data_IF_809408576428
#
_entry.id   IF_809408576428
#
_cell.length_a   1.000
_cell.length_b   1.000
_cell.length_c   1.000
_cell.angle_alpha   90.00
_cell.angle_beta   90.00
_cell.angle_gamma   90.00
#
_symmetry.space_group_name_H-M   'P 1'
#
loop_
_entity.id
_entity.type
_entity.pdbx_description
1 polymer ?
#
# COMPACT_ATOMS: atom_id res chain seq x y z
N UNK A 1 -12.13 9.54 -4.96
CA UNK A 1 -11.73 7.66 -5.38
C UNK A 1 -10.10 8.13 -5.40
N UNK A 2 -9.01 7.64 -4.92
CA UNK A 2 -7.31 7.92 -5.37
C UNK A 2 -6.97 6.44 -5.40
N UNK A 3 -6.47 6.13 -6.67
CA UNK A 3 -5.64 4.96 -7.25
C UNK A 3 -3.92 5.69 -7.76
N UNK A 4 -3.63 4.38 -6.82
CA UNK A 4 -1.87 4.62 -7.33
C UNK A 4 -1.12 2.71 -6.86
N UNK A 5 -0.65 2.84 -8.08
CA UNK A 5 -0.12 1.40 -8.29
C UNK A 5 1.17 1.62 -7.63
N UNK A 6 1.81 0.90 -6.59
CA UNK A 6 2.88 0.06 -5.92
C UNK A 6 4.42 -0.02 -6.95
N UNK A 7 5.37 1.01 -7.15
CA UNK A 7 6.15 0.70 -8.21
C UNK A 7 7.70 0.13 -7.06
N UNK A 8 7.68 -0.39 -6.24
CA UNK A 8 9.05 -0.51 -5.07
C UNK A 8 9.29 0.69 -5.00
N UNK A 9 9.52 1.88 -5.39
CA UNK A 9 9.91 2.95 -5.67
C UNK A 9 9.09 4.59 -4.29
N UNK A 10 8.01 4.25 -4.98
CA UNK A 10 7.12 5.09 -4.76
C UNK A 10 6.61 5.42 -3.47
N UNK A 11 6.72 4.53 -2.19
CA UNK A 11 7.07 4.87 -1.13
C UNK A 11 6.17 5.93 -0.17
N UNK A 12 6.41 7.15 -0.51
CA UNK A 12 6.51 8.29 -0.25
C UNK A 12 4.77 8.71 -0.76
N UNK A 13 4.35 8.43 -2.01
CA UNK A 13 3.31 8.93 -2.41
C UNK A 13 2.29 7.87 -2.17
N UNK A 14 2.55 6.47 -1.59
CA UNK A 14 1.55 5.80 -1.14
C UNK A 14 1.08 5.74 0.59
N UNK A 15 2.71 6.78 1.41
CA UNK A 15 2.53 6.79 2.45
C UNK A 15 1.49 8.33 2.58
N UNK A 16 1.67 9.15 1.82
CA UNK A 16 0.77 10.56 1.64
C UNK A 16 -0.45 10.06 1.51
N UNK A 17 -0.57 8.60 1.08
CA UNK A 17 -2.00 8.27 0.74
C UNK A 17 -2.74 7.52 1.73
N UNK A 18 -2.02 6.90 2.43
CA UNK A 18 -2.37 6.00 3.37
C UNK A 18 -2.50 6.45 5.22
N UNK A 19 -1.70 7.31 4.83
CA UNK A 19 -1.24 7.66 6.01
C UNK A 19 -0.65 6.03 7.38
N UNK A 20 -0.59 6.87 7.86
CA UNK A 20 0.54 5.73 9.64
C UNK A 20 -0.39 4.02 9.51
N UNK A 21 -1.37 4.03 8.55
CA UNK A 21 -1.45 2.33 7.93
C UNK A 21 -0.22 1.96 6.96
N UNK A 22 0.24 2.24 6.66
CA UNK A 22 1.55 2.26 5.64
C UNK A 22 2.44 1.96 6.48
N UNK A 23 2.80 0.82 6.59
CA UNK A 23 5.02 0.43 7.08
C UNK A 23 5.53 0.63 6.37
N UNK A 24 6.76 0.41 6.80
CA UNK A 24 7.90 0.54 5.99
C UNK A 24 8.16 -0.52 4.86
N UNK A 25 8.78 -0.35 3.85
CA UNK A 25 8.75 -1.23 2.60
C UNK A 25 9.88 -2.32 2.97
N UNK A 26 9.77 -3.42 2.95
CA UNK A 26 10.62 -4.75 3.09
C UNK A 26 10.88 -5.26 1.72
N UNK A 27 12.19 -5.85 1.09
CA UNK A 27 13.07 -6.48 0.28
C UNK A 27 12.22 -8.37 0.65
N UNK A 28 11.88 -9.11 -0.55
CA UNK A 28 11.51 -10.38 -0.07
C UNK A 28 11.55 -11.10 -1.64
N UNK A 29 13.00 -11.59 -1.85
CA UNK A 29 12.91 -12.75 -3.14
C UNK A 29 12.88 -11.89 -4.28
N UNK A 30 13.66 -10.76 -3.80
CA UNK A 30 13.55 -9.58 -4.99
C UNK A 30 12.62 -8.78 -5.65
N UNK A 31 11.23 -9.05 -4.89
CA UNK A 31 9.88 -8.10 -4.90
C UNK A 31 10.27 -6.81 -3.70
N UNK A 32 9.60 -5.89 -4.21
CA UNK A 32 9.86 -4.83 -3.26
C UNK A 32 8.61 -5.14 -2.73
N UNK A 33 8.27 -5.20 -1.25
CA UNK A 33 7.11 -5.39 -0.77
C UNK A 33 6.47 -4.22 0.41
N UNK A 34 5.17 -4.22 0.91
CA UNK A 34 5.07 -3.19 2.43
C UNK A 34 3.86 -4.10 3.00
N UNK A 35 3.34 -2.79 3.97
CA UNK A 35 2.32 -3.77 5.11
C UNK A 35 1.60 -2.57 5.42
N UNK A 36 0.20 -2.38 4.96
CA UNK A 36 -1.04 -2.13 5.24
C UNK A 36 -1.79 -2.43 6.44
N UNK A 37 -1.47 -1.98 7.35
CA UNK A 37 -2.52 -2.00 8.81
C UNK A 37 -3.79 -1.62 8.55
N UNK A 38 -4.65 -3.32 8.14
CA UNK A 38 -6.14 -3.32 8.10
C UNK A 38 -7.44 -3.25 9.65
N UNK A 39 -8.16 -3.54 9.88
CA UNK A 39 -9.16 -3.43 10.87
C UNK A 39 -9.14 -4.91 11.11
N UNK A 40 -8.97 -5.82 9.86
CA UNK A 40 -8.41 -7.69 10.27
C UNK A 40 -6.92 -7.94 10.75
N UNK A 41 -6.29 -6.70 10.38
CA UNK A 41 -4.68 -7.17 10.62
C UNK A 41 -3.88 -6.53 9.59
N UNK A 42 -2.79 -6.63 9.36
CA UNK A 42 -1.26 -6.93 8.27
C UNK A 42 -1.94 -7.21 7.31
N UNK A 43 -1.86 -6.52 5.66
CA UNK A 43 -1.98 -6.51 4.57
C UNK A 43 -0.45 -6.62 3.59
N UNK A 44 -0.39 -7.24 2.97
CA UNK A 44 1.02 -7.05 2.55
C UNK A 44 0.55 -6.55 0.81
N UNK A 45 1.11 -5.85 0.52
CA UNK A 45 1.24 -5.37 -0.82
C UNK A 45 2.16 -5.29 -1.75
N UNK A 46 1.91 -6.12 -2.72
CA UNK A 46 3.23 -5.89 -4.29
C UNK A 46 3.29 -5.78 -5.10
N UNK A 47 4.89 -4.90 -5.33
CA UNK A 47 4.64 -4.33 -6.26
C UNK A 47 4.11 -4.98 -7.52
N UNK A 48 3.64 -3.79 -8.25
CA UNK A 48 2.73 -3.95 -9.46
C UNK A 48 1.38 -4.14 -8.69
N UNK A 49 1.02 -4.08 -7.42
CA UNK A 49 -0.20 -3.97 -6.95
C UNK A 49 -1.01 -2.48 -7.50
N UNK A 50 -2.05 -1.88 -7.40
CA UNK A 50 -2.63 -1.37 -7.14
C UNK A 50 -3.68 -0.77 -5.60
N UNK A 51 -3.35 0.37 -5.74
CA UNK A 51 -4.04 0.41 -4.04
C UNK A 51 -4.99 1.90 -4.48
N UNK A 52 -6.12 1.74 -4.13
CA UNK A 52 -7.37 2.97 -4.13
C UNK A 52 -7.42 2.87 -2.93
N UNK A 53 -8.05 4.44 -2.68
CA UNK A 53 -8.69 4.67 -1.17
C UNK A 53 -9.92 5.07 -1.79
N UNK A 54 -10.97 5.05 -1.32
CA UNK A 54 -12.06 5.14 -1.86
C UNK A 54 -12.78 7.16 -0.80
N UNK A 55 -13.56 7.50 -0.88
CA UNK A 55 -14.36 8.59 -0.19
C UNK A 55 -14.54 8.21 0.99
N UNK A 56 -14.97 6.93 1.29
CA UNK A 56 -15.28 6.59 3.04
C UNK A 56 -14.11 6.29 3.75
N UNK A 57 -13.01 6.22 3.29
CA UNK A 57 -11.70 5.95 3.68
C UNK A 57 -11.67 4.59 3.62
N UNK A 58 -12.15 3.81 3.25
CA UNK A 58 -11.63 2.27 2.91
C UNK A 58 -10.65 1.86 1.71
N UNK A 59 -10.11 0.76 1.86
CA UNK A 59 -8.74 0.61 0.95
C UNK A 59 -9.33 -0.74 0.58
N UNK A 60 -9.07 -0.59 -0.96
CA UNK A 60 -9.01 -1.90 -1.81
C UNK A 60 -7.64 -2.06 -2.85
N UNK A 61 -7.05 -3.46 -2.78
CA UNK A 61 -5.61 -3.77 -3.37
C UNK A 61 -6.05 -4.54 -4.18
N UNK A 62 -5.48 -4.62 -5.72
CA UNK A 62 -5.53 -5.35 -6.54
C UNK A 62 -4.07 -5.59 -7.68
#
# INVERSE_FOLDING_TARGET
>A
MTRVQYTGNNYAELKALLGDRLLAPYDCMGFSMLSLMTDDGPVTIHEGAFVTLHPDGSVTID
#
